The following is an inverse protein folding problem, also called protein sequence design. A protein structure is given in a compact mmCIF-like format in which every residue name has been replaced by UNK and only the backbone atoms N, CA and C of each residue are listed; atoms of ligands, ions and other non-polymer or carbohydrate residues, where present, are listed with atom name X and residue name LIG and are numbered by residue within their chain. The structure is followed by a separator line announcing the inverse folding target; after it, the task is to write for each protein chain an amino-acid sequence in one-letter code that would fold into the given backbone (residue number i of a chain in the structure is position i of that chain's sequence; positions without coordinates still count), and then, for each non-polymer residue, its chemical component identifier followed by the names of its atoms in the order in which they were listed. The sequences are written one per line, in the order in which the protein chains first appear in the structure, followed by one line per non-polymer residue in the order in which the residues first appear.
data_IF_062157883296
#
_entry.id   IF_062157883296
#
_cell.length_a   1.000
_cell.length_b   1.000
_cell.length_c   1.000
_cell.angle_alpha   90.00
_cell.angle_beta   90.00
_cell.angle_gamma   90.00
#
_symmetry.space_group_name_H-M   'P 1'
#
loop_
_entity.id
_entity.type
_entity.pdbx_description
1 polymer ?
#
# COMPACT_ATOMS: atom_id res chain seq x y z
N UNK A 1 -8.20 47.09 47.53
CA UNK A 1 -7.37 46.14 48.19
C UNK A 1 -7.29 44.56 47.58
N UNK A 2 -5.84 44.39 46.86
CA UNK A 2 -5.93 43.57 46.18
C UNK A 2 -5.32 41.81 47.47
N UNK A 3 -5.71 41.04 47.29
CA UNK A 3 -5.62 40.01 48.55
C UNK A 3 -5.01 39.35 47.59
N UNK A 4 -3.20 39.76 47.80
CA UNK A 4 -2.18 38.64 47.48
C UNK A 4 -2.42 37.33 48.04
N UNK A 5 -3.16 36.33 47.63
CA UNK A 5 -3.15 34.97 48.57
C UNK A 5 -1.30 34.71 48.37
N UNK A 6 -1.76 34.65 50.19
CA UNK A 6 -0.02 34.30 50.62
C UNK A 6 0.02 32.29 49.84
N UNK A 7 1.08 32.19 49.06
CA UNK A 7 1.23 30.99 48.71
C UNK A 7 1.66 29.89 50.22
N UNK A 8 0.26 28.88 50.08
CA UNK A 8 0.33 27.50 50.97
C UNK A 8 1.46 26.87 50.88
N UNK A 9 2.39 26.75 52.50
CA UNK A 9 3.62 26.10 52.68
C UNK A 9 3.44 24.60 51.89
N UNK A 10 4.62 24.36 51.52
CA UNK A 10 4.89 22.86 50.53
C UNK A 10 4.46 21.61 51.93
N UNK A 11 4.30 22.36 52.89
CA UNK A 11 4.15 20.88 53.80
C UNK A 11 2.53 21.26 54.44
N UNK A 12 1.83 21.86 54.33
CA UNK A 12 0.51 22.36 54.06
C UNK A 12 -0.04 21.69 53.01
N UNK A 13 0.92 22.22 51.93
CA UNK A 13 0.09 21.15 50.44
C UNK A 13 -0.37 20.11 50.04
N UNK A 14 0.97 19.10 51.51
CA UNK A 14 1.18 18.07 51.05
C UNK A 14 0.79 17.20 51.80
N UNK A 15 0.36 17.99 53.25
CA UNK A 15 -0.57 16.94 54.44
C UNK A 15 0.74 16.68 55.03
N UNK A 16 1.72 16.58 55.49
CA UNK A 16 2.71 16.04 56.05
C UNK A 16 2.97 16.94 57.21
N UNK A 17 3.01 16.12 58.06
CA UNK A 17 3.36 16.43 59.81
C UNK A 17 4.66 16.68 59.95
N UNK A 18 5.37 17.81 60.32
CA UNK A 18 6.53 18.36 60.36
C UNK A 18 7.86 17.50 61.38
N UNK A 19 6.74 16.08 62.30
CA UNK A 19 7.14 15.00 62.43
C UNK A 19 7.64 14.32 61.51
N UNK A 20 7.53 14.43 60.24
CA UNK A 20 8.06 12.91 59.32
C UNK A 20 9.20 13.72 59.11
N UNK A 21 9.52 14.88 58.46
CA UNK A 21 11.25 15.63 58.78
C UNK A 21 11.96 15.05 59.47
N UNK A 22 11.81 13.98 60.26
CA UNK A 22 13.21 13.78 61.13
C UNK A 22 13.89 12.70 60.34
N UNK A 23 15.02 12.26 60.27
CA UNK A 23 16.37 10.96 59.99
C UNK A 23 15.70 9.63 60.85
N UNK A 24 14.93 9.47 61.97
CA UNK A 24 14.26 8.25 62.26
C UNK A 24 13.09 7.89 61.13
N UNK A 25 12.08 8.86 61.29
CA UNK A 25 11.46 8.72 60.04
C UNK A 25 11.73 8.75 58.67
N UNK A 26 12.51 9.22 57.98
CA UNK A 26 12.87 9.19 56.93
C UNK A 26 13.68 7.82 56.78
N UNK A 27 14.40 6.94 57.63
CA UNK A 27 14.84 5.60 57.69
C UNK A 27 13.62 4.54 57.92
N UNK A 28 12.57 4.66 58.58
CA UNK A 28 11.63 4.00 58.67
C UNK A 28 10.81 3.97 57.26
N UNK A 29 10.57 4.87 56.55
CA UNK A 29 9.58 4.90 55.34
C UNK A 29 10.01 4.08 54.06
N UNK A 30 8.78 3.70 54.30
CA UNK A 30 8.65 2.28 53.08
C UNK A 30 7.88 3.55 51.52
N UNK A 31 7.41 4.42 51.69
CA UNK A 31 6.20 4.87 50.99
C UNK A 31 7.25 6.05 50.35
N UNK A 32 7.29 5.15 48.70
CA UNK A 32 7.92 6.16 47.73
C UNK A 32 7.66 7.49 47.40
N UNK A 33 6.26 7.56 47.65
CA UNK A 33 5.29 9.24 46.65
C UNK A 33 5.54 10.14 47.89
N UNK A 34 5.75 9.20 48.92
CA UNK A 34 5.67 10.21 50.80
C UNK A 34 7.29 10.91 50.84
N UNK A 35 8.22 9.78 50.24
CA UNK A 35 9.26 10.50 49.99
C UNK A 35 9.84 11.11 48.96
N UNK A 36 9.22 11.10 48.06
CA UNK A 36 9.15 12.31 46.73
C UNK A 36 8.79 13.99 47.20
N UNK A 37 7.83 13.53 48.35
CA UNK A 37 7.06 14.92 48.41
C UNK A 37 8.18 15.02 49.28
N UNK A 38 9.05 14.70 50.69
CA UNK A 38 9.76 14.93 51.56
C UNK A 38 10.98 15.30 50.75
N UNK A 39 11.61 15.03 49.93
CA UNK A 39 12.84 15.54 49.51
C UNK A 39 12.45 17.13 48.82
N UNK A 40 11.24 17.26 47.88
CA UNK A 40 10.27 18.41 47.29
C UNK A 40 10.68 19.34 48.33
N UNK A 41 10.13 19.48 49.95
CA UNK A 41 10.23 19.99 50.68
C UNK A 41 11.37 20.30 51.38
N UNK A 42 12.11 19.28 51.28
CA UNK A 42 13.55 19.85 52.17
C UNK A 42 14.21 20.52 50.73
N UNK A 43 14.36 20.63 49.49
CA UNK A 43 14.76 21.05 48.02
C UNK A 43 14.63 22.64 48.69
N UNK A 44 12.78 23.13 48.86
CA UNK A 44 12.36 23.76 48.91
C UNK A 44 12.98 24.87 49.82
N UNK A 45 13.53 24.48 50.44
CA UNK A 45 14.06 25.71 51.86
C UNK A 45 13.04 26.45 52.51
N UNK A 46 11.71 25.72 52.26
CA UNK A 46 10.73 26.71 52.91
C UNK A 46 10.48 26.80 54.81
N UNK A 47 10.91 25.56 55.34
CA UNK A 47 11.19 25.20 56.51
C UNK A 47 12.65 25.11 56.99
N UNK A 48 13.73 25.67 56.40
CA UNK A 48 15.07 25.36 56.83
C UNK A 48 15.69 24.62 55.58
N UNK A 49 17.02 24.95 55.80
CA UNK A 49 18.25 24.57 55.09
C UNK A 49 19.15 23.67 56.19
N UNK A 50 18.58 22.03 55.31
CA UNK A 50 19.12 20.87 56.51
C UNK A 50 19.48 19.89 55.06
N UNK A 51 21.12 20.15 55.03
CA UNK A 51 21.66 19.25 53.79
C UNK A 51 21.92 18.33 54.04
N UNK A 52 22.40 17.77 55.52
CA UNK A 52 22.43 16.14 55.98
C UNK A 52 20.68 15.40 55.56
N UNK A 53 19.62 15.88 55.83
CA UNK A 53 18.79 15.67 56.30
C UNK A 53 18.26 15.48 54.68
N UNK A 54 18.27 16.23 54.17
CA UNK A 54 17.79 16.17 52.58
C UNK A 54 18.88 14.91 51.73
N UNK A 55 20.36 15.36 52.01
CA UNK A 55 21.29 13.83 51.37
C UNK A 55 20.28 12.40 51.78
N UNK A 56 20.16 12.57 52.88
CA UNK A 56 19.39 11.32 53.46
C UNK A 56 18.40 10.51 52.80
N UNK A 57 17.31 11.68 52.90
CA UNK A 57 16.03 11.52 52.56
C UNK A 57 15.90 11.36 50.38
N UNK A 58 17.41 11.75 49.91
CA UNK A 58 17.52 11.84 48.69
C UNK A 58 18.55 10.30 48.71
N UNK A 59 18.95 9.40 49.07
CA UNK A 59 19.59 8.18 49.26
C UNK A 59 18.86 7.30 49.11
N UNK A 60 17.95 7.73 50.51
CA UNK A 60 16.36 6.90 50.67
C UNK A 60 15.28 6.74 49.50
N UNK A 61 15.12 7.60 48.52
CA UNK A 61 14.49 8.06 47.45
C UNK A 61 14.97 6.86 46.42
N UNK A 62 16.65 7.78 46.30
CA UNK A 62 17.27 6.35 45.32
C UNK A 62 17.18 4.77 45.48
N UNK A 63 17.23 4.68 47.20
CA UNK A 63 16.73 3.27 47.34
C UNK A 63 15.52 2.86 46.69
N UNK A 64 14.21 3.01 46.88
CA UNK A 64 13.03 3.42 47.19
C UNK A 64 12.57 2.95 45.17
N UNK A 65 13.19 4.43 44.74
CA UNK A 65 12.75 4.88 43.23
C UNK A 65 13.64 5.61 42.86
N UNK A 66 14.50 4.96 42.28
CA UNK A 66 15.54 5.28 40.80
C UNK A 66 15.03 5.80 40.08
N UNK A 67 14.09 5.67 39.50
CA UNK A 67 13.62 6.53 38.07
C UNK A 67 12.80 7.91 38.18
N UNK A 68 12.83 8.18 39.32
CA UNK A 68 11.57 9.80 40.43
C UNK A 68 12.47 10.50 39.07
N UNK A 69 11.27 11.37 38.84
CA UNK A 69 11.16 12.71 38.53
C UNK A 69 12.19 13.62 38.59
N UNK A 70 12.33 13.44 40.19
CA UNK A 70 13.32 14.74 40.90
C UNK A 70 14.39 14.34 40.28
N UNK A 71 15.02 13.55 40.11
CA UNK A 71 16.72 13.26 39.52
C UNK A 71 16.60 13.53 38.02
N UNK A 72 15.84 13.82 37.39
CA UNK A 72 15.71 14.47 35.92
C UNK A 72 16.45 15.91 35.99
N UNK A 73 17.76 16.08 35.19
CA UNK A 73 18.40 17.48 35.14
C UNK A 73 17.61 18.02 33.43
N UNK A 74 17.84 19.28 33.96
CA UNK A 74 17.47 19.81 32.05
C UNK A 74 18.83 20.06 31.55
N UNK A 75 19.37 18.98 30.99
CA UNK A 75 20.06 19.34 29.84
C UNK A 75 20.13 20.82 29.15
N UNK A 76 21.08 21.52 28.95
CA UNK A 76 21.28 22.32 27.93
C UNK A 76 21.33 22.06 26.58
N UNK A 77 20.26 22.39 25.81
CA UNK A 77 20.56 22.08 24.53
C UNK A 77 21.58 22.59 23.55
N UNK A 78 22.44 21.52 22.89
CA UNK A 78 23.34 21.88 22.60
C UNK A 78 22.85 22.18 20.93
N UNK A 79 24.27 23.32 20.48
CA UNK A 79 23.94 24.08 19.64
C UNK A 79 24.53 23.35 18.18
N UNK A 80 24.43 23.77 17.37
CA UNK A 80 25.33 23.08 16.10
C UNK A 80 26.41 22.40 16.12
N UNK A 81 27.28 23.46 17.16
CA UNK A 81 29.06 23.03 17.18
C UNK A 81 28.89 22.02 17.98
N UNK A 82 28.35 21.07 18.89
CA UNK A 82 28.79 20.06 19.28
C UNK A 82 28.30 18.70 18.47
N UNK A 83 28.39 18.70 17.16
CA UNK A 83 28.17 17.48 16.61
C UNK A 83 29.71 17.65 15.50
N UNK A 84 30.37 16.94 15.26
CA UNK A 84 31.63 16.25 14.66
C UNK A 84 31.18 16.84 13.26
N UNK A 85 31.90 17.16 12.34
CA UNK A 85 31.71 17.13 10.50
C UNK A 85 31.44 15.71 9.98
N UNK A 86 31.67 14.49 10.83
CA UNK A 86 31.31 13.12 10.36
C UNK A 86 29.87 13.20 9.95
N UNK A 87 29.26 13.19 11.33
CA UNK A 87 27.91 13.18 12.07
C UNK A 87 27.25 14.28 11.37
N UNK A 88 27.62 15.59 10.89
CA UNK A 88 26.74 16.16 10.04
C UNK A 88 27.00 15.79 8.56
N UNK A 89 27.76 14.80 7.77
CA UNK A 89 27.69 14.46 6.81
C UNK A 89 26.70 13.75 6.24
N UNK A 90 25.63 13.06 6.78
CA UNK A 90 24.22 12.58 6.40
C UNK A 90 23.67 13.56 6.54
N UNK A 91 23.21 14.65 7.30
CA UNK A 91 21.95 15.10 7.36
C UNK A 91 22.30 16.61 5.91
N UNK A 92 23.92 17.12 5.68
CA UNK A 92 24.10 18.07 4.48
C UNK A 92 23.81 16.52 3.50
N UNK A 93 24.18 15.36 3.22
CA UNK A 93 23.70 14.79 1.98
C UNK A 93 22.11 14.29 1.93
N UNK A 94 21.82 14.41 2.77
CA UNK A 94 19.88 14.04 2.87
C UNK A 94 19.27 15.56 2.54
N UNK A 95 19.71 16.82 3.10
CA UNK A 95 19.22 18.36 2.66
C UNK A 95 19.56 18.62 0.83
N UNK A 96 20.87 18.00 0.57
CA UNK A 96 21.27 18.18 -0.87
C UNK A 96 20.28 17.46 -1.53
N UNK A 97 20.15 16.22 -1.32
CA UNK A 97 19.34 14.70 -1.92
C UNK A 97 17.87 15.49 -2.07
N UNK A 98 17.37 15.82 -0.72
CA UNK A 98 15.99 16.70 -0.91
C UNK A 98 15.60 17.87 -1.67
N UNK A 99 16.75 19.06 -1.84
CA UNK A 99 16.34 20.28 -2.85
C UNK A 99 16.77 19.74 -4.29
N UNK A 100 17.37 18.20 -4.78
CA UNK A 100 17.76 17.96 -5.88
C UNK A 100 16.22 17.16 -6.42
N UNK A 101 15.46 16.51 -5.24
CA UNK A 101 14.25 16.08 -5.88
C UNK A 101 13.58 17.43 -5.84
N UNK A 102 13.50 18.26 -5.39
CA UNK A 102 12.13 19.39 -5.08
C UNK A 102 12.67 20.20 -6.57
N UNK A 103 13.81 20.43 -7.38
CA UNK A 103 14.06 20.83 -8.05
C UNK A 103 13.35 19.90 -9.49
N UNK A 104 13.69 18.51 -9.51
CA UNK A 104 13.56 17.23 -9.85
C UNK A 104 11.76 17.57 -10.45
N UNK A 105 11.29 17.55 -9.29
CA UNK A 105 9.65 17.73 -8.81
C UNK A 105 9.41 19.03 -9.92
N UNK A 106 9.84 19.86 -9.29
CA UNK A 106 9.14 21.46 -9.82
C UNK A 106 9.57 21.51 -11.66
N UNK A 107 11.12 20.84 -12.19
CA UNK A 107 10.79 20.72 -13.30
C UNK A 107 9.82 19.84 -14.55
N UNK A 108 9.72 18.66 -13.61
CA UNK A 108 8.49 17.70 -14.33
C UNK A 108 6.81 18.28 -13.65
N UNK A 109 6.84 19.27 -12.62
CA UNK A 109 5.75 20.15 -12.74
C UNK A 109 5.31 21.04 -13.82
N UNK A 110 6.47 21.81 -14.08
CA UNK A 110 6.31 22.95 -15.51
C UNK A 110 6.17 21.80 -16.58
N UNK A 111 6.55 20.61 -16.71
CA UNK A 111 6.52 20.40 -18.09
C UNK A 111 4.78 19.50 -18.53
N UNK A 112 4.41 19.19 -16.86
CA UNK A 112 3.27 18.72 -16.89
C UNK A 112 2.19 19.90 -17.62
N UNK A 113 2.48 20.79 -17.05
CA UNK A 113 1.92 22.40 -17.07
C UNK A 113 2.10 22.95 -18.04
N UNK A 114 2.58 22.65 -18.97
CA UNK A 114 2.82 22.61 -20.29
C UNK A 114 1.70 21.82 -21.14
N UNK A 115 1.19 21.22 -20.52
CA UNK A 115 0.44 19.64 -21.57
C UNK A 115 -1.16 20.28 -20.91
N UNK A 116 -1.39 20.89 -21.62
CA UNK A 116 -2.94 21.28 -21.11
C UNK A 116 -4.37 20.49 -21.15
N UNK A 117 -3.73 19.71 -20.33
CA UNK A 117 -4.58 18.12 -19.58
C UNK A 117 -6.01 18.91 -18.65
N UNK A 118 -6.45 20.06 -18.82
CA UNK A 118 -7.55 20.58 -18.18
C UNK A 118 -7.53 20.30 -16.61
N UNK A 119 -6.34 20.25 -15.90
CA UNK A 119 -6.26 20.14 -14.67
C UNK A 119 -5.84 21.56 -13.92
N UNK A 120 -7.09 21.53 -12.53
CA UNK A 120 -6.92 23.01 -12.26
C UNK A 120 -5.23 23.17 -11.79
N UNK A 121 -5.06 24.54 -11.53
CA UNK A 121 -3.37 25.09 -11.47
C UNK A 121 -3.11 24.42 -10.30
N UNK A 122 -2.04 23.88 -9.93
CA UNK A 122 -1.80 23.27 -8.62
C UNK A 122 -1.58 24.77 -8.05
N UNK A 123 -2.36 24.51 -6.90
CA UNK A 123 -2.10 25.66 -5.69
C UNK A 123 -0.52 25.86 -5.36
N UNK A 124 0.47 27.06 -5.90
CA UNK A 124 1.73 27.22 -5.52
C UNK A 124 1.64 27.53 -3.87
N UNK A 125 1.95 26.73 -2.89
CA UNK A 125 2.70 27.57 -1.58
C UNK A 125 2.57 29.28 -1.90
N UNK A 126 1.80 30.02 -1.51
CA UNK A 126 2.12 31.46 -1.62
C UNK A 126 3.29 31.61 -0.80
N UNK A 127 4.01 31.96 -1.54
CA UNK A 127 5.43 32.94 -0.68
C UNK A 127 4.53 33.86 0.23
N UNK A 128 4.81 33.72 1.40
CA UNK A 128 3.82 34.29 2.69
C UNK A 128 4.83 35.61 2.22
N UNK A 129 4.51 36.54 1.72
CA UNK A 129 4.59 37.87 1.72
C UNK A 129 4.49 38.36 3.35
N UNK A 130 5.09 39.05 3.86
CA UNK A 130 4.83 39.91 5.01
C UNK A 130 4.74 41.09 4.61
N UNK A 131 2.62 41.50 4.87
CA UNK A 131 1.89 42.65 4.68
C UNK A 131 3.38 43.71 5.28
N UNK A 132 3.75 44.27 4.48
CA UNK A 132 4.09 45.59 4.63
C UNK A 132 2.97 46.36 4.50
N UNK A 133 2.44 46.41 5.49
CA UNK A 133 1.62 47.71 5.44
C UNK A 133 1.76 49.33 5.09
N UNK A 134 1.65 49.75 3.60
CA UNK A 134 1.42 51.09 2.76
C UNK A 134 0.59 51.19 1.81
N UNK A 135 -0.21 51.98 1.73
CA UNK A 135 -0.68 53.00 0.48
C UNK A 135 -1.57 51.91 -0.12
N UNK A 136 -2.95 52.75 -0.13
CA UNK A 136 -4.14 52.43 -0.97
C UNK A 136 -4.09 53.38 -2.32
N UNK A 137 -4.17 53.53 -3.37
CA UNK A 137 -4.86 54.46 -3.95
C UNK A 137 -4.93 54.28 -5.60
N UNK A 138 -6.12 54.53 -6.28
CA UNK A 138 -5.99 54.63 -7.72
C UNK A 138 -5.37 54.39 -9.30
N UNK A 139 -6.13 53.73 -10.16
CA UNK A 139 -7.76 54.29 -10.75
C UNK A 139 -7.99 53.67 -11.79
N UNK A 140 -9.19 53.21 -12.39
CA UNK A 140 -9.75 52.86 -13.40
C UNK A 140 -9.53 53.74 -14.81
N UNK A 141 -9.42 53.33 -15.72
CA UNK A 141 -9.90 53.94 -17.47
C UNK A 141 -10.26 52.75 -18.29
N UNK A 142 -10.96 52.82 -19.04
CA UNK A 142 -11.89 52.25 -19.63
C UNK A 142 -10.96 51.84 -20.98
N UNK A 143 -11.44 50.86 -21.86
CA UNK A 143 -12.01 51.14 -23.57
C UNK A 143 -12.46 49.65 -24.13
N UNK A 144 -13.16 49.46 -24.66
CA UNK A 144 -14.15 48.42 -25.00
C UNK A 144 -14.08 47.29 -25.97
N UNK A 145 -14.61 46.43 -26.22
CA UNK A 145 -15.17 46.29 -27.55
C UNK A 145 -16.06 44.63 -27.36
N UNK A 146 -17.25 44.61 -28.14
CA UNK A 146 -18.25 43.73 -28.14
C UNK A 146 -17.58 42.02 -28.35
N UNK A 147 -18.34 41.37 -27.69
CA UNK A 147 -18.52 39.84 -27.94
C UNK A 147 -19.97 39.28 -27.14
N UNK A 148 -20.67 39.08 -27.73
CA UNK A 148 -22.27 38.40 -27.34
C UNK A 148 -21.81 37.10 -27.00
N UNK A 149 -22.15 36.74 -25.46
CA UNK A 149 -22.40 35.05 -24.81
C UNK A 149 -22.89 35.85 -23.74
N UNK A 150 -23.54 34.68 -23.46
CA UNK A 150 -24.36 35.21 -22.11
C UNK A 150 -23.74 34.65 -21.07
N UNK A 151 -23.32 35.25 -20.83
CA UNK A 151 -21.81 35.85 -19.43
C UNK A 151 -23.04 35.40 -18.65
N UNK A 152 -23.05 34.05 -17.90
CA UNK A 152 -23.77 33.66 -16.09
C UNK A 152 -22.36 34.27 -15.86
N UNK A 153 -22.64 35.34 -15.12
CA UNK A 153 -21.91 36.78 -14.18
C UNK A 153 -21.32 36.18 -13.10
N UNK A 154 -20.20 35.66 -13.20
CA UNK A 154 -19.45 35.71 -11.99
C UNK A 154 -19.20 36.68 -11.05
N UNK A 155 -19.99 37.63 -11.38
CA UNK A 155 -19.81 38.88 -10.54
C UNK A 155 -20.09 38.80 -9.05
N UNK A 156 -19.18 38.15 -8.13
CA UNK A 156 -19.27 38.34 -6.65
C UNK A 156 -19.88 39.16 -5.92
N UNK A 157 -21.14 38.84 -5.30
CA UNK A 157 -22.22 39.81 -4.62
C UNK A 157 -21.20 40.41 -4.20
N UNK A 158 -21.06 42.35 -4.04
CA UNK A 158 -20.60 42.68 -2.98
C UNK A 158 -21.06 42.84 -1.62
N UNK A 159 -20.69 42.74 -0.38
CA UNK A 159 -21.48 42.85 0.89
C UNK A 159 -21.68 43.90 1.20
N UNK A 160 -22.03 45.07 0.21
CA UNK A 160 -22.87 46.07 0.10
C UNK A 160 -24.35 46.50 -0.35
N UNK A 161 -24.34 45.34 -1.25
CA UNK A 161 -25.26 45.38 -2.37
C UNK A 161 -26.37 44.44 -1.35
N UNK A 162 -27.34 45.31 -0.50
CA UNK A 162 -27.98 44.22 0.20
C UNK A 162 -29.45 43.79 -1.18
N UNK A 163 -29.82 44.74 -1.96
CA UNK A 163 -30.48 44.07 -3.05
C UNK A 163 -30.49 43.29 -4.06
N UNK A 164 -29.48 42.93 -4.30
CA UNK A 164 -29.17 41.26 -4.80
C UNK A 164 -29.09 40.77 -4.18
N UNK A 165 -28.73 40.47 -2.76
CA UNK A 165 -28.71 39.72 -1.85
C UNK A 165 -30.74 38.83 -1.74
N UNK A 166 -31.34 39.66 -2.02
CA UNK A 166 -33.13 39.46 -2.13
C UNK A 166 -33.38 38.69 -2.96
N UNK A 167 -32.58 38.64 -4.19
CA UNK A 167 -32.33 38.06 -5.66
C UNK A 167 -31.80 36.77 -5.76
N UNK A 168 -31.19 36.34 -4.87
CA UNK A 168 -29.73 34.98 -4.54
C UNK A 168 -31.02 34.27 -3.83
N UNK A 169 -31.16 32.98 -5.13
CA UNK A 169 -31.59 31.77 -4.51
C UNK A 169 -29.99 30.82 -4.00
N UNK A 170 -30.10 30.50 -3.05
CA UNK A 170 -28.75 29.68 -2.58
C UNK A 170 -29.47 28.26 -2.51
N UNK A 171 -30.70 27.95 -2.78
CA UNK A 171 -30.68 25.90 -3.16
C UNK A 171 -30.57 25.74 -4.78
N UNK A 172 -30.74 27.14 -5.54
CA UNK A 172 -30.69 27.09 -7.50
C UNK A 172 -28.75 27.03 -7.40
N UNK A 173 -28.76 28.01 -6.11
CA UNK A 173 -26.84 27.92 -6.99
C UNK A 173 -26.24 26.52 -6.40
N UNK A 174 -26.78 25.89 -5.17
CA UNK A 174 -26.10 24.53 -4.70
C UNK A 174 -26.34 23.28 -5.34
N UNK A 175 -27.79 23.77 -6.30
CA UNK A 175 -27.94 22.71 -7.15
C UNK A 175 -27.37 22.91 -8.54
N UNK A 176 -26.87 23.99 -8.76
CA UNK A 176 -25.75 24.45 -10.18
C UNK A 176 -24.57 24.09 -10.05
N UNK A 177 -24.15 24.00 -8.12
CA UNK A 177 -22.25 23.27 -8.05
C UNK A 177 -22.39 22.14 -8.10
N UNK A 178 -23.81 21.19 -7.16
CA UNK A 178 -23.56 19.56 -7.62
C UNK A 178 -23.71 19.08 -9.20
N UNK A 179 -24.17 19.87 -10.36
CA UNK A 179 -24.34 19.21 -11.56
C UNK A 179 -22.94 20.04 -11.79
N UNK A 180 -22.20 20.81 -11.24
CA UNK A 180 -20.71 20.97 -11.70
C UNK A 180 -19.83 20.10 -11.59
N UNK A 181 -19.61 20.01 -10.27
CA UNK A 181 -18.84 18.80 -9.67
C UNK A 181 -19.31 17.81 -10.37
N UNK A 182 -20.41 16.91 -10.37
CA UNK A 182 -20.71 15.66 -11.33
C UNK A 182 -20.25 15.97 -12.49
N UNK A 183 -20.10 16.94 -14.10
CA UNK A 183 -19.63 16.90 -14.68
C UNK A 183 -18.03 16.81 -14.94
N UNK A 184 -17.53 17.11 -13.94
CA UNK A 184 -15.84 17.06 -13.86
C UNK A 184 -15.58 16.04 -12.67
N UNK A 185 -15.92 15.36 -12.06
CA UNK A 185 -16.58 13.70 -11.41
C UNK A 185 -16.19 13.07 -13.00
N UNK A 186 -17.06 12.86 -13.84
CA UNK A 186 -17.08 12.13 -14.77
C UNK A 186 -16.20 12.82 -16.05
N UNK A 187 -15.87 13.40 -16.19
CA UNK A 187 -14.72 13.69 -16.75
C UNK A 187 -13.44 13.18 -16.49
N UNK A 188 -13.11 13.01 -15.17
CA UNK A 188 -11.83 12.48 -14.40
C UNK A 188 -12.34 11.13 -14.36
N UNK A 189 -13.51 10.27 -14.22
CA UNK A 189 -13.49 9.01 -14.44
C UNK A 189 -13.32 9.32 -15.93
N UNK A 190 -13.65 9.03 -17.45
CA UNK A 190 -13.44 9.02 -18.76
C UNK A 190 -11.86 8.87 -18.53
N UNK A 191 -11.64 10.07 -18.39
CA UNK A 191 -9.88 10.38 -18.30
C UNK A 191 -9.14 9.11 -17.59
N UNK A 192 -9.64 8.68 -16.29
CA UNK A 192 -9.32 7.68 -15.50
C UNK A 192 -9.38 5.86 -16.46
N UNK A 193 -10.41 5.98 -17.20
CA UNK A 193 -10.67 4.82 -17.67
C UNK A 193 -9.72 4.96 -18.81
N UNK A 194 -9.68 6.15 -19.96
CA UNK A 194 -8.93 6.28 -21.06
C UNK A 194 -6.89 5.49 -20.50
N UNK A 195 -6.77 6.24 -19.38
CA UNK A 195 -5.54 6.10 -18.96
C UNK A 195 -5.55 4.52 -18.38
N UNK A 196 -6.30 3.62 -17.81
CA UNK A 196 -6.39 2.77 -17.47
C UNK A 196 -6.71 1.94 -18.75
N UNK A 197 -6.95 2.22 -20.46
CA UNK A 197 -7.04 1.38 -21.38
C UNK A 197 -5.47 1.74 -21.92
N UNK A 198 -5.08 2.65 -21.78
CA UNK A 198 -3.77 2.97 -22.83
C UNK A 198 -2.74 2.18 -22.03
N UNK A 199 -2.47 2.11 -20.74
CA UNK A 199 -2.00 1.41 -19.92
C UNK A 199 -1.77 -0.08 -19.94
N UNK A 200 -3.22 -0.67 -20.21
CA UNK A 200 -2.94 -2.09 -20.40
C UNK A 200 -2.84 -2.37 -21.74
N UNK A 201 -2.94 -1.36 -22.88
CA UNK A 201 -1.92 -1.61 -23.94
C UNK A 201 -0.83 -1.32 -24.52
N UNK A 202 -0.22 -0.39 -23.85
CA UNK A 202 1.30 -0.07 -23.65
C UNK A 202 1.84 -1.71 -22.85
N UNK A 203 1.32 -1.98 -21.84
CA UNK A 203 2.06 -3.46 -21.21
C UNK A 203 1.78 -4.58 -21.69
N UNK A 204 0.39 -4.79 -22.81
CA UNK A 204 0.30 -5.65 -23.91
C UNK A 204 1.28 -5.46 -24.97
N UNK A 205 2.05 -4.14 -25.08
CA UNK A 205 2.83 -3.57 -26.46
C UNK A 205 3.83 -4.19 -26.07
N UNK A 206 4.41 -3.75 -24.65
CA UNK A 206 5.73 -4.06 -24.14
C UNK A 206 5.74 -5.32 -23.89
N UNK A 207 5.48 -5.99 -23.63
CA UNK A 207 4.74 -7.73 -23.15
C UNK A 207 5.26 -8.44 -24.69
N UNK A 208 4.32 -7.68 -25.41
CA UNK A 208 4.55 -8.17 -27.24
C UNK A 208 5.74 -7.82 -27.69
N UNK A 209 6.26 -7.01 -27.45
CA UNK A 209 7.65 -6.39 -27.77
C UNK A 209 9.05 -6.97 -27.85
N UNK A 210 8.93 -7.56 -26.32
CA UNK A 210 10.22 -8.35 -25.96
C UNK A 210 9.72 -9.54 -25.78
N UNK A 211 8.25 -10.36 -26.29
CA UNK A 211 8.54 -11.48 -26.53
C UNK A 211 8.47 -11.82 -27.98
N UNK A 212 8.13 -10.81 -28.77
CA UNK A 212 8.15 -11.12 -30.46
C UNK A 212 9.70 -10.50 -30.80
N UNK A 213 10.41 -9.81 -30.30
CA UNK A 213 12.00 -9.96 -29.99
C UNK A 213 12.56 -11.16 -30.00
N UNK A 214 12.25 -11.81 -29.00
CA UNK A 214 12.88 -13.05 -28.24
C UNK A 214 12.03 -14.45 -29.07
N UNK A 215 11.32 -14.40 -29.92
CA UNK A 215 10.36 -15.10 -30.79
C UNK A 215 11.02 -14.93 -31.84
N UNK A 216 11.36 -14.23 -32.83
CA UNK A 216 11.35 -13.79 -33.75
C UNK A 216 12.93 -14.64 -34.00
N UNK A 217 13.75 -14.39 -33.05
CA UNK A 217 15.12 -14.59 -32.94
C UNK A 217 14.99 -16.39 -32.77
N UNK A 218 14.45 -16.95 -31.36
CA UNK A 218 14.07 -18.28 -31.56
C UNK A 218 13.41 -19.12 -32.69
N UNK A 219 12.45 -18.45 -33.56
CA UNK A 219 11.58 -19.23 -34.81
C UNK A 219 12.54 -19.31 -36.28
N UNK A 220 14.15 -18.07 -35.98
CA UNK A 220 14.91 -18.42 -37.15
C UNK A 220 16.04 -19.76 -36.85
N UNK A 221 16.29 -19.97 -35.89
CA UNK A 221 16.99 -20.77 -35.12
C UNK A 221 15.76 -22.23 -35.53
N UNK A 222 14.88 -22.03 -34.74
CA UNK A 222 14.29 -23.40 -35.12
C UNK A 222 14.02 -24.02 -36.67
N UNK A 223 13.85 -23.19 -37.40
CA UNK A 223 13.84 -23.57 -38.49
C UNK A 223 14.93 -24.68 -39.46
N UNK A 224 15.89 -24.57 -38.63
CA UNK A 224 17.12 -25.45 -39.16
C UNK A 224 17.41 -26.97 -38.39
N UNK A 225 16.21 -26.77 -37.19
CA UNK A 225 16.74 -27.85 -36.86
C UNK A 225 15.74 -29.27 -37.41
N UNK A 226 16.30 -30.18 -36.97
CA UNK A 226 15.38 -31.20 -37.23
C UNK A 226 14.33 -31.72 -36.50
N UNK A 227 13.00 -32.45 -36.93
CA UNK A 227 12.29 -32.53 -36.07
C UNK A 227 12.34 -33.48 -34.32
N UNK A 228 13.47 -34.72 -34.49
CA UNK A 228 14.17 -35.42 -33.55
C UNK A 228 15.14 -34.04 -32.60
N UNK A 229 15.59 -33.11 -33.09
CA UNK A 229 16.16 -32.04 -32.11
C UNK A 229 15.08 -31.28 -31.51
N UNK A 230 13.75 -30.93 -32.16
CA UNK A 230 12.94 -29.96 -31.89
C UNK A 230 11.93 -30.77 -31.02
N UNK A 231 12.16 -32.14 -30.89
CA UNK A 231 11.22 -32.83 -29.88
C UNK A 231 12.34 -32.93 -28.54
N UNK A 232 13.63 -32.95 -28.72
CA UNK A 232 14.49 -32.80 -27.47
C UNK A 232 14.39 -31.63 -26.80
N UNK A 233 14.63 -30.52 -27.76
CA UNK A 233 14.35 -28.98 -27.25
C UNK A 233 13.03 -29.06 -26.11
N UNK A 234 11.97 -29.41 -26.70
CA UNK A 234 10.68 -28.86 -26.35
C UNK A 234 10.48 -29.77 -24.96
N UNK A 235 11.42 -31.09 -24.77
CA UNK A 235 11.59 -31.71 -23.00
C UNK A 235 12.02 -31.08 -22.71
N UNK A 236 13.60 -30.36 -23.25
CA UNK A 236 14.47 -29.84 -21.91
C UNK A 236 13.63 -28.46 -21.45
N UNK A 237 12.66 -27.79 -22.27
CA UNK A 237 12.24 -26.54 -21.95
C UNK A 237 11.03 -27.20 -20.78
N UNK A 238 10.52 -28.05 -21.43
CA UNK A 238 9.32 -28.56 -20.25
C UNK A 238 9.83 -28.95 -18.77
N UNK A 239 11.28 -29.83 -18.97
CA UNK A 239 11.84 -30.37 -17.89
C UNK A 239 12.36 -28.39 -16.49
N UNK A 240 12.91 -27.91 -17.87
CA UNK A 240 13.20 -26.48 -17.12
C UNK A 240 11.53 -25.95 -16.11
N UNK A 241 11.05 -26.22 -17.05
CA UNK A 241 9.59 -25.10 -16.38
C UNK A 241 9.16 -25.86 -15.28
N UNK A 242 9.19 -28.01 -15.28
CA UNK A 242 8.82 -28.19 -13.97
C UNK A 242 9.66 -28.01 -12.66
N UNK A 243 11.40 -27.90 -12.90
CA UNK A 243 11.87 -27.07 -11.95
C UNK A 243 11.70 -25.71 -11.58
N UNK A 244 10.89 -24.64 -12.27
CA UNK A 244 10.36 -23.17 -12.12
C UNK A 244 8.92 -23.91 -10.57
N UNK A 245 8.21 -25.09 -11.85
CA UNK A 245 6.91 -25.10 -10.74
C UNK A 245 7.78 -25.72 -9.45
N UNK A 246 8.16 -26.72 -9.13
CA UNK A 246 8.74 -27.10 -7.58
C UNK A 246 9.40 -25.72 -6.58
N UNK A 247 10.15 -25.40 -7.52
CA UNK A 247 10.66 -23.60 -6.77
C UNK A 247 9.02 -22.71 -6.28
N UNK A 248 8.24 -22.84 -6.53
CA UNK A 248 6.54 -22.45 -7.02
C UNK A 248 7.18 -21.04 -7.64
N UNK A 249 7.66 -21.21 -8.69
CA UNK A 249 7.80 -19.91 -9.50
C UNK A 249 6.85 -20.23 -10.54
N UNK A 250 5.41 -20.10 -9.93
CA UNK A 250 4.38 -20.34 -11.60
C UNK A 250 4.48 -19.56 -13.01
N UNK A 251 4.81 -18.58 -12.47
CA UNK A 251 4.61 -17.41 -13.90
C UNK A 251 6.18 -17.43 -14.91
N UNK A 252 7.30 -18.07 -13.84
CA UNK A 252 8.00 -18.57 -15.17
C UNK A 252 8.25 -19.40 -15.72
N UNK A 253 7.33 -20.41 -14.68
CA UNK A 253 7.33 -22.26 -15.59
C UNK A 253 6.02 -22.01 -16.42
N UNK A 254 5.28 -21.06 -16.60
CA UNK A 254 4.32 -21.14 -17.33
C UNK A 254 4.91 -20.45 -18.91
N UNK A 255 6.07 -19.55 -18.79
CA UNK A 255 7.04 -18.96 -19.87
C UNK A 255 7.46 -20.13 -20.44
N UNK A 256 8.40 -20.72 -19.45
CA UNK A 256 9.10 -22.44 -20.58
C UNK A 256 8.20 -23.32 -20.76
N UNK A 257 7.12 -23.49 -20.42
CA UNK A 257 6.01 -24.45 -21.12
C UNK A 257 5.29 -23.91 -22.50
N UNK A 258 5.28 -22.48 -22.44
CA UNK A 258 5.16 -21.76 -23.69
C UNK A 258 5.97 -21.82 -24.48
N UNK A 259 7.35 -22.05 -24.05
CA UNK A 259 8.59 -22.07 -25.12
C UNK A 259 8.26 -23.47 -26.01
N UNK A 260 8.22 -24.75 -24.63
CA UNK A 260 7.61 -25.86 -25.42
C UNK A 260 7.01 -26.33 -26.26
N UNK A 261 5.94 -25.26 -26.40
CA UNK A 261 4.45 -25.73 -26.41
C UNK A 261 5.03 -24.95 -28.29
N UNK A 262 5.45 -24.20 -28.38
CA UNK A 262 6.18 -23.28 -29.40
C UNK A 262 6.96 -23.79 -30.25
N UNK A 263 7.85 -24.85 -29.67
CA UNK A 263 8.74 -25.61 -30.30
C UNK A 263 8.18 -26.93 -31.19
N UNK A 264 7.65 -27.65 -30.47
CA UNK A 264 6.55 -28.84 -30.82
C UNK A 264 4.93 -29.18 -30.77
N UNK A 265 4.43 -28.17 -31.15
CA UNK A 265 2.78 -28.19 -31.03
C UNK A 265 2.37 -29.46 -31.09
N UNK A 266 2.79 -30.65 -32.17
CA UNK A 266 2.36 -31.47 -32.12
C UNK A 266 2.19 -32.92 -31.01
N UNK A 267 3.25 -32.94 -30.27
CA UNK A 267 3.74 -33.81 -28.98
C UNK A 267 4.03 -32.74 -27.88
N UNK A 268 3.13 -31.43 -27.89
CA UNK A 268 2.99 -30.83 -26.72
C UNK A 268 2.16 -30.99 -25.50
N UNK A 269 1.10 -32.46 -25.25
CA UNK A 269 0.49 -32.88 -24.87
C UNK A 269 0.79 -32.57 -22.93
N UNK A 270 2.27 -33.04 -23.22
CA UNK A 270 2.59 -33.05 -21.33
C UNK A 270 2.89 -31.61 -20.62
N UNK A 271 3.21 -30.40 -22.22
CA UNK A 271 3.83 -29.21 -21.67
C UNK A 271 2.20 -28.34 -21.46
N UNK A 272 1.35 -28.61 -22.22
CA UNK A 272 -0.15 -28.17 -21.80
C UNK A 272 -0.57 -28.63 -20.83
N UNK A 273 -0.50 -30.07 -20.19
CA UNK A 273 -1.00 -30.38 -19.14
C UNK A 273 -0.55 -29.98 -18.01
N UNK A 274 1.04 -29.37 -17.71
CA UNK A 274 1.82 -29.08 -16.75
C UNK A 274 1.55 -27.21 -16.76
N UNK A 275 1.19 -26.69 -18.09
CA UNK A 275 0.89 -25.46 -18.01
C UNK A 275 -0.47 -24.74 -17.34
N UNK A 276 -1.56 -25.98 -17.67
CA UNK A 276 -2.78 -25.76 -17.08
C UNK A 276 -2.38 -26.22 -15.52
N UNK A 277 -1.34 -26.78 -14.97
CA UNK A 277 -1.30 -26.79 -13.60
C UNK A 277 -0.73 -25.59 -12.68
N UNK A 278 -0.19 -25.12 -13.38
CA UNK A 278 0.72 -23.63 -12.99
C UNK A 278 -0.68 -22.69 -12.96
N UNK A 279 -1.14 -23.02 -14.15
CA UNK A 279 -2.58 -21.77 -14.05
C UNK A 279 -4.02 -21.79 -13.11
N UNK A 280 -3.55 -23.20 -12.77
CA UNK A 280 -4.24 -23.55 -11.68
C UNK A 280 -3.86 -22.86 -10.51
N UNK A 281 -2.49 -23.09 -9.94
CA UNK A 281 -1.58 -22.48 -8.88
C UNK A 281 -2.22 -20.58 -8.83
N UNK A 282 -1.95 -20.04 -9.79
CA UNK A 282 -2.47 -18.79 -9.98
C UNK A 282 -3.58 -18.07 -9.77
N UNK A 283 -4.61 -19.22 -9.86
CA UNK A 283 -6.22 -18.84 -10.06
C UNK A 283 -6.32 -18.36 -11.30
N UNK A 284 -5.77 -18.76 -12.27
CA UNK A 284 -6.08 -18.17 -13.62
C UNK A 284 -7.07 -19.37 -14.48
N UNK A 285 -8.41 -19.74 -13.68
CA UNK A 285 -8.88 -21.10 -14.11
C UNK A 285 -9.10 -20.72 -15.83
N UNK A 286 -9.44 -19.74 -16.09
CA UNK A 286 -10.10 -19.65 -17.71
C UNK A 286 -9.06 -20.03 -18.61
N UNK A 287 -7.75 -19.86 -18.22
CA UNK A 287 -6.62 -20.14 -19.25
C UNK A 287 -6.00 -21.81 -19.00
N UNK A 288 -6.15 -21.90 -17.56
CA UNK A 288 -6.09 -23.39 -17.25
C UNK A 288 -7.23 -24.40 -18.36
N UNK A 289 -8.53 -23.92 -18.14
CA UNK A 289 -9.12 -24.70 -19.33
C UNK A 289 -9.08 -25.44 -20.53
N UNK A 290 -8.39 -23.82 -21.20
CA UNK A 290 -8.02 -23.58 -22.60
C UNK A 290 -7.24 -24.94 -22.62
N UNK A 291 -6.09 -24.73 -21.90
CA UNK A 291 -4.85 -25.22 -21.67
C UNK A 291 -5.49 -27.35 -21.83
N UNK A 292 -5.97 -27.66 -20.87
CA UNK A 292 -6.83 -29.04 -20.75
C UNK A 292 -8.06 -29.06 -21.80
N UNK A 293 -8.23 -28.56 -22.14
CA UNK A 293 -8.71 -28.84 -23.73
C UNK A 293 -8.01 -29.45 -24.89
N UNK A 294 -6.99 -28.46 -25.06
CA UNK A 294 -5.83 -28.23 -26.16
C UNK A 294 -4.97 -29.76 -25.63
N UNK A 295 -4.88 -30.42 -24.20
CA UNK A 295 -4.40 -31.17 -24.02
C UNK A 295 -5.15 -32.48 -24.69
N UNK A 296 -6.75 -32.34 -23.94
CA UNK A 296 -7.65 -33.32 -24.49
C UNK A 296 -7.28 -33.35 -26.33
N UNK A 297 -7.32 -32.20 -26.96
CA UNK A 297 -7.43 -32.74 -28.75
C UNK A 297 -6.23 -33.86 -28.99
N UNK A 298 -5.07 -33.34 -28.31
CA UNK A 298 -3.85 -34.06 -28.66
C UNK A 298 -4.00 -35.62 -27.85
N UNK A 299 -4.30 -35.59 -26.83
CA UNK A 299 -4.72 -36.90 -26.19
C UNK A 299 -6.07 -37.04 -25.13
N UNK A 300 -7.02 -37.25 -25.77
CA UNK A 300 -8.12 -38.02 -25.58
C UNK A 300 -8.12 -38.44 -24.49
N UNK A 301 -7.56 -39.57 -23.97
CA UNK A 301 -7.11 -40.36 -23.50
C UNK A 301 -6.56 -40.13 -21.64
N UNK A 302 -5.91 -38.35 -21.39
CA UNK A 302 -5.02 -38.41 -20.52
C UNK A 302 -6.17 -37.70 -19.25
N UNK A 303 -6.08 -38.85 -18.30
CA UNK A 303 -6.92 -38.52 -17.21
C UNK A 303 -6.21 -37.25 -16.11
N UNK A 304 -4.69 -37.15 -16.47
CA UNK A 304 -4.70 -36.47 -15.17
C UNK A 304 -5.31 -34.30 -15.72
N UNK A 305 -5.32 -34.32 -17.28
CA UNK A 305 -5.96 -33.20 -17.77
C UNK A 305 -7.25 -33.37 -17.83
N UNK A 306 -7.93 -34.55 -18.09
CA UNK A 306 -9.34 -34.40 -17.40
C UNK A 306 -9.80 -33.90 -15.91
N UNK A 307 -8.65 -34.41 -15.38
CA UNK A 307 -9.26 -34.23 -13.35
C UNK A 307 -8.79 -32.28 -13.27
N UNK A 308 -7.45 -31.96 -13.59
CA UNK A 308 -7.49 -30.53 -13.75
C UNK A 308 -8.56 -29.95 -14.37
N UNK A 309 -9.12 -30.12 -15.55
CA UNK A 309 -10.16 -29.37 -16.29
C UNK A 309 -11.09 -29.37 -15.23
N UNK A 310 -11.76 -30.54 -14.84
CA UNK A 310 -12.81 -30.61 -13.70
C UNK A 310 -12.87 -29.47 -12.27
N UNK A 311 -11.24 -29.76 -12.03
CA UNK A 311 -11.20 -28.99 -11.02
C UNK A 311 -10.61 -27.12 -11.34
N UNK A 312 -10.43 -26.94 -12.60
CA UNK A 312 -10.41 -25.92 -13.23
C UNK A 312 -11.85 -24.94 -13.19
N UNK A 313 -12.82 -25.82 -14.03
CA UNK A 313 -14.05 -25.48 -13.90
C UNK A 313 -15.44 -25.45 -12.64
N UNK A 314 -14.33 -26.22 -11.61
CA UNK A 314 -15.08 -25.86 -10.41
C UNK A 314 -14.89 -24.68 -10.03
N UNK A 315 -13.70 -24.39 -9.67
CA UNK A 315 -13.13 -23.61 -8.97
C UNK A 315 -13.48 -22.31 -9.67
N UNK A 316 -14.13 -22.27 -11.43
CA UNK A 316 -14.53 -20.84 -12.11
C UNK A 316 -15.73 -21.26 -11.68
N UNK A 317 -16.43 -21.68 -11.07
CA UNK A 317 -18.01 -21.21 -10.56
C UNK A 317 -19.06 -21.94 -11.65
N UNK A 318 -18.19 -22.59 -12.68
CA UNK A 318 -19.56 -23.49 -13.51
C UNK A 318 -19.66 -25.09 -13.50
N UNK A 319 -20.44 -25.15 -11.85
CA UNK A 319 -21.33 -26.38 -11.45
C UNK A 319 -21.60 -27.20 -12.16
N UNK A 320 -22.21 -27.06 -13.73
CA UNK A 320 -22.76 -27.93 -14.53
C UNK A 320 -22.12 -28.90 -15.65
N UNK A 321 -21.20 -28.05 -15.91
CA UNK A 321 -20.12 -29.16 -16.91
C UNK A 321 -19.44 -29.60 -15.87
N UNK A 322 -18.65 -29.60 -14.65
CA UNK A 322 -18.15 -30.34 -13.65
C UNK A 322 -18.57 -31.79 -13.00
N UNK A 323 -19.95 -31.73 -13.14
CA UNK A 323 -20.22 -33.01 -12.80
C UNK A 323 -20.73 -34.05 -14.23
N UNK A 324 -20.59 -33.49 -15.25
CA UNK A 324 -20.71 -33.99 -16.49
C UNK A 324 -19.34 -34.66 -17.01
N UNK A 325 -18.25 -33.81 -16.63
CA UNK A 325 -17.37 -34.40 -16.67
C UNK A 325 -16.39 -35.08 -15.99
N UNK A 326 -16.87 -35.04 -13.91
CA UNK A 326 -16.63 -36.60 -13.84
C UNK A 326 -17.45 -37.62 -13.95
N UNK A 327 -18.42 -37.39 -14.33
CA UNK A 327 -19.20 -38.63 -14.91
C UNK A 327 -18.70 -39.36 -15.72
N UNK A 328 -18.22 -39.06 -16.46
CA UNK A 328 -17.56 -39.30 -18.01
C UNK A 328 -15.93 -39.49 -17.48
N UNK A 329 -15.51 -39.21 -16.41
CA UNK A 329 -14.50 -39.49 -15.74
C UNK A 329 -14.41 -40.92 -15.51
N UNK A 330 -15.46 -41.23 -14.40
CA UNK A 330 -15.40 -42.38 -13.61
C UNK A 330 -16.38 -43.64 -15.00
N UNK A 331 -16.78 -43.44 -15.91
CA UNK A 331 -17.47 -44.25 -17.13
C UNK A 331 -16.31 -44.14 -17.76
N UNK A 332 -15.27 -43.52 -18.23
CA UNK A 332 -13.80 -43.98 -18.93
C UNK A 332 -12.28 -45.02 -17.76
N UNK A 333 -12.82 -44.74 -16.54
CA UNK A 333 -11.53 -45.27 -15.32
C UNK A 333 -12.83 -47.45 -15.74
N UNK A 334 -14.04 -46.93 -14.97
CA UNK A 334 -14.71 -48.06 -15.09
C UNK A 334 -14.23 -49.10 -16.52
N UNK A 335 -14.07 -48.71 -17.53
CA UNK A 335 -13.97 -49.36 -18.76
C UNK A 335 -12.42 -49.67 -18.95
N UNK A 336 -11.51 -48.93 -18.48
CA UNK A 336 -10.05 -49.58 -18.56
C UNK A 336 -9.75 -50.28 -17.51
N UNK A 337 -10.37 -50.32 -16.54
CA UNK A 337 -10.07 -51.67 -14.99
C UNK A 337 -10.91 -52.46 -15.63
N UNK A 338 -9.74 -54.06 -15.32
CA UNK A 338 -10.34 -55.31 -14.97
C UNK A 338 -11.52 -55.38 -13.85
N UNK A 339 -12.94 -55.87 -14.08
CA UNK A 339 -13.63 -55.80 -12.91
C UNK A 339 -13.52 -56.49 -11.21
N UNK A 340 -12.11 -56.65 -10.91
CA UNK A 340 -11.67 -56.64 -9.72
C UNK A 340 -11.49 -55.79 -9.00
N UNK A 341 -10.60 -54.43 -9.73
CA UNK A 341 -9.99 -53.35 -9.62
C UNK A 341 -10.84 -52.10 -9.16
N UNK A 342 -11.87 -52.47 -9.99
CA UNK A 342 -13.05 -51.06 -9.53
C UNK A 342 -13.69 -51.23 -8.16
N UNK A 343 -13.48 -52.56 -7.59
CA UNK A 343 -14.25 -52.80 -5.75
C UNK A 343 -13.72 -52.20 -4.95
N UNK A 344 -12.09 -51.89 -4.77
CA UNK A 344 -11.06 -51.58 -4.22
C UNK A 344 -10.88 -50.27 -3.97
N UNK A 345 -11.30 -49.57 -5.81
CA UNK A 345 -11.14 -48.03 -6.13
C UNK A 345 -12.65 -47.33 -5.36
N UNK A 346 -13.68 -47.81 -5.35
CA UNK A 346 -14.58 -47.88 -4.99
C UNK A 346 -14.75 -47.32 -3.58
N UNK A 347 -14.17 -48.30 -2.81
CA UNK A 347 -14.07 -48.49 -1.17
C UNK A 347 -12.86 -46.83 -1.18
N UNK A 348 -12.12 -46.57 -1.75
CA UNK A 348 -10.95 -45.33 -1.58
C UNK A 348 -11.94 -44.04 -1.61
N UNK A 349 -12.63 -44.09 -2.82
CA UNK A 349 -13.42 -42.63 -3.08
C UNK A 349 -14.33 -42.45 -2.47
N UNK A 350 -15.00 -43.80 -1.96
CA UNK A 350 -16.24 -43.35 -1.12
C UNK A 350 -15.48 -43.22 0.67
N UNK A 351 -14.45 -43.53 0.76
CA UNK A 351 -13.87 -42.96 2.24
C UNK A 351 -13.38 -41.63 2.39
N UNK A 352 -13.01 -41.29 1.22
CA UNK A 352 -11.90 -39.96 0.99
C UNK A 352 -13.44 -38.67 0.87
N UNK A 353 -14.75 -39.35 0.47
CA UNK A 353 -16.07 -38.84 0.52
C UNK A 353 -16.37 -38.26 1.73
N UNK A 354 -16.60 -38.87 2.87
CA UNK A 354 -17.18 -39.11 4.27
C UNK A 354 -16.23 -38.46 4.81
N UNK A 355 -14.92 -37.95 4.71
CA UNK A 355 -13.82 -37.10 5.67
C UNK A 355 -13.96 -35.67 5.00
N UNK A 356 -14.55 -35.18 4.18
CA UNK A 356 -14.52 -34.09 2.88
C UNK A 356 -15.61 -33.48 2.99
N UNK A 357 -16.57 -33.68 3.54
CA UNK A 357 -17.73 -32.76 4.05
C UNK A 357 -17.70 -31.99 5.48
N UNK A 358 -18.15 -30.73 5.89
CA UNK A 358 -17.48 -30.09 6.92
C UNK A 358 -17.77 -30.18 8.15
#
# INVERSE_FOLDING_TARGET
MDGKETKRKLIDKYEIPINHLDFAYIAECENAREMEKIVQILRSGEEGYFPDLTNCAENKLRELKPNSRLFRYEEKLQGRETLSKQEWKPIFDWTHNIKVKDVELSAAAEKMAKLDLGVPPVRKSGVIKQCDENNEHKSKQNGGLAATTSKISTERIKSTDYGKWDKYDADEECLRMELAEERVQEEVERKNRLNKQKSKLQVEHDNNKVTAVETVKEQDVLSKFTDVERERLAEEYRLRGNDYFRAKEYENAIKEYGRAISVCAEKAAPAYNNRAAANIKLKWYTEAIKDCEQCLQLEPNNLKARLRLADATYANGERQEVTFGRNNLKKLIYSLLPNSLTRYICKFWSWNRIMSTP
#
